data_IF_632075020660
#
_entry.id   IF_632075020660
#
_cell.length_a   1.000
_cell.length_b   1.000
_cell.length_c   1.000
_cell.angle_alpha   90.00
_cell.angle_beta   90.00
_cell.angle_gamma   90.00
#
_symmetry.space_group_name_H-M   'P 1'
#
loop_
_entity.id
_entity.type
_entity.pdbx_description
1 polymer ?
#
# COMPACT_ATOMS: atom_id res chain seq x y z
N UNK A 1 14.15 31.90 -28.19
CA UNK A 1 13.02 33.29 -28.51
C UNK A 1 11.75 32.78 -28.85
N UNK A 2 11.72 31.69 -29.51
CA UNK A 2 10.30 31.30 -29.82
C UNK A 2 9.41 30.52 -28.23
N UNK A 3 10.03 30.41 -27.16
CA UNK A 3 9.52 29.92 -26.02
C UNK A 3 8.79 31.43 -25.07
N UNK A 4 9.21 32.42 -25.63
CA UNK A 4 9.07 33.88 -24.70
C UNK A 4 7.74 34.33 -25.45
N UNK A 5 7.11 34.01 -26.43
CA UNK A 5 5.89 34.19 -27.14
C UNK A 5 4.80 33.77 -26.95
N UNK A 6 4.57 32.18 -26.89
CA UNK A 6 3.81 31.24 -26.02
C UNK A 6 3.30 32.03 -24.59
N UNK A 7 4.10 32.27 -23.78
CA UNK A 7 3.63 32.98 -23.02
C UNK A 7 2.84 33.92 -22.74
N UNK A 8 2.94 34.98 -23.56
CA UNK A 8 2.25 36.36 -23.78
C UNK A 8 1.15 36.01 -24.54
N UNK A 9 0.83 35.06 -25.04
CA UNK A 9 -0.38 34.37 -26.21
C UNK A 9 -1.25 33.77 -24.82
N UNK A 10 -0.44 33.19 -24.14
CA UNK A 10 -1.45 32.48 -23.40
C UNK A 10 -1.92 33.54 -21.54
N UNK A 11 -1.24 34.45 -21.73
CA UNK A 11 -1.14 35.56 -20.65
C UNK A 11 -3.22 36.45 -21.08
N UNK A 12 -2.95 36.45 -22.69
CA UNK A 12 -4.31 37.48 -23.37
C UNK A 12 -5.68 36.25 -23.26
N UNK A 13 -5.75 34.88 -22.76
CA UNK A 13 -7.00 33.88 -22.97
C UNK A 13 -7.50 33.54 -21.93
N UNK A 14 -6.32 34.10 -20.47
CA UNK A 14 -7.21 33.68 -19.22
C UNK A 14 -8.00 34.89 -18.64
N UNK A 15 -8.56 35.91 -19.73
CA UNK A 15 -9.37 37.22 -19.77
C UNK A 15 -11.02 36.36 -19.88
N UNK A 16 -11.08 35.57 -20.95
CA UNK A 16 -12.24 34.59 -21.46
C UNK A 16 -13.02 33.43 -20.39
N UNK A 17 -12.65 33.30 -19.14
CA UNK A 17 -14.05 32.16 -18.39
C UNK A 17 -15.03 33.20 -18.17
N UNK A 18 -15.69 32.52 -18.79
CA UNK A 18 -17.53 32.55 -18.72
C UNK A 18 -18.10 33.31 -18.29
N UNK A 19 -18.63 34.89 -18.88
CA UNK A 19 -20.01 35.48 -18.82
C UNK A 19 -21.22 34.63 -17.71
N UNK A 20 -20.72 34.54 -16.73
CA UNK A 20 -21.50 34.44 -15.71
C UNK A 20 -22.23 36.11 -14.71
N UNK A 21 -22.44 36.74 -15.39
CA UNK A 21 -22.60 38.08 -15.10
C UNK A 21 -23.10 37.78 -13.44
N UNK A 22 -22.86 36.91 -12.22
CA UNK A 22 -23.49 36.87 -11.19
C UNK A 22 -23.36 38.33 -10.34
N UNK A 23 -24.15 39.41 -9.99
CA UNK A 23 -23.95 40.16 -9.20
C UNK A 23 -22.80 40.29 -7.91
N UNK A 24 -22.24 39.24 -7.19
CA UNK A 24 -22.32 38.69 -6.39
C UNK A 24 -21.14 37.60 -6.39
N UNK A 25 -19.84 37.83 -5.80
CA UNK A 25 -18.62 37.57 -5.51
C UNK A 25 -18.38 36.59 -4.34
N UNK A 26 -18.64 35.07 -4.66
CA UNK A 26 -18.23 34.70 -3.11
C UNK A 26 -16.66 33.97 -2.77
N UNK A 27 -15.93 34.43 -2.13
CA UNK A 27 -14.41 34.22 -1.04
C UNK A 27 -14.44 33.91 -0.20
N UNK A 28 -13.48 32.48 0.09
CA UNK A 28 -12.74 32.18 1.17
C UNK A 28 -11.58 32.89 1.47
N UNK A 29 -11.17 33.30 3.01
CA UNK A 29 -9.86 34.16 3.07
C UNK A 29 -9.13 33.18 3.59
N UNK A 30 -9.03 32.32 3.29
CA UNK A 30 -8.13 30.94 4.02
C UNK A 30 -7.48 30.78 2.63
N UNK A 31 -8.10 31.00 1.53
CA UNK A 31 -7.41 30.39 0.03
C UNK A 31 -7.32 31.59 -0.65
N UNK A 32 -5.93 31.82 -1.16
CA UNK A 32 -5.34 32.98 -1.81
C UNK A 32 -5.82 32.73 -3.05
N UNK A 33 -5.85 31.85 -3.46
CA UNK A 33 -6.50 31.76 -5.18
C UNK A 33 -7.94 30.80 -4.88
N UNK A 34 -8.61 31.36 -5.67
CA UNK A 34 -9.92 31.04 -6.06
C UNK A 34 -9.84 30.39 -7.72
N UNK A 35 -8.47 29.51 -7.60
CA UNK A 35 -8.19 28.00 -9.04
C UNK A 35 -8.66 26.82 -8.51
N UNK A 36 -9.48 25.93 -9.49
CA UNK A 36 -9.29 24.83 -9.06
C UNK A 36 -8.09 24.08 -9.16
N UNK A 37 -6.97 24.34 -9.08
CA UNK A 37 -5.70 23.92 -8.47
C UNK A 37 -4.77 24.73 -7.58
N UNK A 38 -5.67 25.20 -6.21
CA UNK A 38 -5.17 25.56 -5.02
C UNK A 38 -5.39 24.53 -4.44
N UNK A 39 -3.77 24.70 -3.61
CA UNK A 39 -3.60 23.16 -2.90
C UNK A 39 -4.69 23.13 -2.00
N UNK A 40 -5.50 22.35 -1.33
CA UNK A 40 -5.74 21.96 -0.65
C UNK A 40 -5.50 22.49 1.10
N UNK A 41 -6.66 23.25 2.42
CA UNK A 41 -6.65 23.25 3.39
C UNK A 41 -6.17 22.64 4.16
N UNK A 42 -4.95 22.29 4.77
CA UNK A 42 -4.61 21.45 5.84
C UNK A 42 -4.72 21.04 7.68
N UNK A 43 -6.00 20.55 7.56
CA UNK A 43 -6.62 20.49 8.68
C UNK A 43 -5.71 19.18 9.99
N UNK A 44 -5.61 19.11 11.29
CA UNK A 44 -4.99 18.19 11.40
C UNK A 44 -5.76 17.08 11.99
N UNK A 45 -5.77 16.13 12.61
CA UNK A 45 -6.67 15.07 12.63
C UNK A 45 -7.15 15.39 14.59
N UNK A 46 -6.74 16.16 15.07
CA UNK A 46 -6.85 16.85 16.41
C UNK A 46 -8.33 17.39 16.63
N UNK A 47 -8.46 16.85 17.90
CA UNK A 47 -9.74 17.97 18.19
C UNK A 47 -9.93 19.39 18.14
N UNK A 48 -8.54 19.90 17.49
CA UNK A 48 -8.41 21.22 17.51
C UNK A 48 -9.74 21.56 16.32
N UNK A 49 -10.17 22.41 16.71
CA UNK A 49 -11.43 23.23 15.85
C UNK A 49 -10.08 24.38 14.57
N UNK A 50 -10.68 24.27 13.14
CA UNK A 50 -10.09 25.15 12.80
C UNK A 50 -11.50 26.04 12.29
N UNK A 51 -11.24 26.99 12.04
CA UNK A 51 -11.96 28.76 11.35
C UNK A 51 -12.13 28.90 9.87
N UNK A 52 -13.10 28.46 9.22
CA UNK A 52 -12.65 29.05 7.72
C UNK A 52 -13.72 30.14 7.71
N UNK A 53 -13.17 31.41 6.96
CA UNK A 53 -13.96 33.01 7.34
C UNK A 53 -14.49 32.99 6.06
N UNK A 54 -15.46 33.11 5.30
CA UNK A 54 -16.01 33.46 3.93
C UNK A 54 -16.32 34.75 3.92
N UNK A 55 -16.26 35.68 2.99
CA UNK A 55 -16.61 36.53 2.48
C UNK A 55 -17.81 36.52 1.24
N UNK A 56 -18.78 37.46 0.84
CA UNK A 56 -19.88 37.18 0.14
C UNK A 56 -20.28 38.45 -0.19
N UNK A 57 -19.54 39.29 -1.45
CA UNK A 57 -19.75 40.35 -1.53
C UNK A 57 -20.69 40.86 -2.68
N UNK A 58 -21.44 41.42 -3.19
CA UNK A 58 -22.74 41.87 -4.14
C UNK A 58 -22.55 43.39 -4.33
N UNK A 59 -22.02 43.42 -5.44
CA UNK A 59 -22.39 44.25 -6.38
C UNK A 59 -23.58 44.37 -7.42
N UNK A 60 -24.97 44.91 -6.96
CA UNK A 60 -25.96 44.77 -7.79
C UNK A 60 -26.70 46.43 -7.13
N UNK A 61 -27.35 46.73 -8.36
CA UNK A 61 -28.49 47.49 -8.70
C UNK A 61 -30.22 47.27 -8.13
N UNK A 62 -30.32 47.01 -6.81
CA UNK A 62 -31.67 47.51 -6.18
C UNK A 62 -32.78 46.01 -6.80
N UNK A 63 -31.78 45.00 -6.78
CA UNK A 63 -33.09 43.76 -7.27
C UNK A 63 -32.79 42.11 -6.59
N UNK A 64 -31.96 42.18 -5.73
CA UNK A 64 -31.69 40.69 -4.86
C UNK A 64 -32.95 41.24 -3.44
N UNK A 65 -33.10 39.96 -3.14
CA UNK A 65 -33.80 39.98 -1.87
C UNK A 65 -33.38 38.96 -0.81
N UNK A 66 -33.05 37.90 -1.21
CA UNK A 66 -32.61 37.10 -0.18
C UNK A 66 -31.35 36.38 -1.18
N UNK A 67 -30.48 36.14 -0.31
CA UNK A 67 -29.64 34.66 -0.50
C UNK A 67 -29.91 33.31 0.10
N UNK A 68 -30.21 31.92 -0.39
CA UNK A 68 -29.77 30.73 0.69
C UNK A 68 -28.53 30.51 0.42
N UNK A 69 -27.97 30.03 1.82
CA UNK A 69 -26.34 29.39 1.34
C UNK A 69 -26.85 27.81 1.91
N UNK A 70 -26.58 26.76 0.91
CA UNK A 70 -26.25 25.48 1.16
C UNK A 70 -25.27 24.90 1.30
N UNK A 71 -24.56 23.89 2.17
CA UNK A 71 -23.36 23.44 2.43
C UNK A 71 -23.09 21.83 2.29
N UNK A 72 -22.64 21.37 1.35
CA UNK A 72 -22.07 20.10 0.73
C UNK A 72 -21.30 19.58 1.50
N UNK A 73 -20.88 18.78 2.14
CA UNK A 73 -19.86 18.06 2.36
C UNK A 73 -19.60 16.52 1.52
N UNK A 74 -18.74 15.83 0.54
CA UNK A 74 -18.26 14.92 -0.24
C UNK A 74 -18.04 14.21 0.86
N UNK A 75 -17.20 13.95 1.92
CA UNK A 75 -16.33 13.07 2.72
C UNK A 75 -16.81 13.23 4.16
N UNK A 76 -17.81 12.93 4.59
CA UNK A 76 -18.33 13.52 6.10
C UNK A 76 -17.82 12.50 7.18
N UNK A 77 -16.45 11.20 6.62
CA UNK A 77 -15.77 10.85 7.12
C UNK A 77 -14.63 11.44 8.18
N UNK A 78 -14.04 12.11 6.90
CA UNK A 78 -12.64 12.97 7.42
C UNK A 78 -13.04 14.11 7.81
N UNK A 79 -14.17 14.83 8.01
CA UNK A 79 -14.58 16.37 8.33
C UNK A 79 -16.22 16.25 8.71
N UNK A 80 -16.05 17.05 10.35
CA UNK A 80 -17.25 17.63 10.78
C UNK A 80 -17.69 18.41 10.55
N UNK A 81 -18.83 19.77 9.83
CA UNK A 81 -18.66 21.23 10.47
C UNK A 81 -19.94 20.78 11.77
N UNK A 82 -19.66 22.01 12.68
CA UNK A 82 -20.12 21.83 14.12
C UNK A 82 -20.98 23.11 13.71
N UNK A 83 -21.00 23.74 13.35
CA UNK A 83 -21.57 25.19 13.42
C UNK A 83 -22.23 25.60 12.04
N UNK A 84 -23.78 25.21 12.59
CA UNK A 84 -24.56 26.12 11.50
C UNK A 84 -24.85 25.19 10.60
N UNK A 85 -26.09 24.40 10.02
CA UNK A 85 -26.92 24.94 9.50
C UNK A 85 -28.47 24.08 10.16
N UNK A 86 -29.31 25.72 9.50
CA UNK A 86 -29.10 26.19 8.18
C UNK A 86 -28.76 27.93 8.44
N UNK A 87 -27.82 28.31 7.79
CA UNK A 87 -27.48 29.97 7.88
C UNK A 87 -28.60 30.36 6.90
N UNK A 88 -29.56 31.13 8.23
CA UNK A 88 -30.73 31.64 7.82
C UNK A 88 -30.89 32.28 6.33
N UNK A 89 -32.27 32.20 6.08
CA UNK A 89 -32.32 32.95 4.85
C UNK A 89 -31.89 34.75 4.86
N UNK A 90 -30.36 35.66 4.15
CA UNK A 90 -30.15 36.45 4.55
C UNK A 90 -30.82 37.52 3.55
N UNK A 91 -31.68 38.45 4.16
CA UNK A 91 -32.01 39.22 3.48
C UNK A 91 -31.00 40.72 2.90
N UNK A 92 -30.92 40.97 2.11
CA UNK A 92 -30.36 41.93 1.28
C UNK A 92 -30.70 43.47 1.10
N UNK A 93 -29.76 44.80 2.00
CA UNK A 93 -30.75 45.34 1.68
C UNK A 93 -30.08 46.31 0.06
N UNK A 94 -30.74 47.27 -0.60
CA UNK A 94 -30.36 48.20 -1.68
C UNK A 94 -28.95 49.01 -1.81
N UNK A 95 -27.93 48.18 -1.00
CA UNK A 95 -26.61 48.61 -0.93
C UNK A 95 -25.42 47.51 -1.37
N UNK A 96 -24.14 47.56 -1.49
CA UNK A 96 -22.79 46.71 -1.80
C UNK A 96 -22.87 46.12 -0.12
N UNK A 97 -23.14 45.03 -0.19
CA UNK A 97 -23.02 44.60 1.16
C UNK A 97 -21.93 43.23 1.58
N UNK A 98 -21.12 43.60 1.87
CA UNK A 98 -20.51 42.72 2.66
C UNK A 98 -20.44 41.32 3.74
N UNK A 99 -21.11 40.36 3.20
CA UNK A 99 -21.47 39.26 4.78
C UNK A 99 -20.21 38.44 4.58
N UNK A 100 -19.73 38.71 6.41
CA UNK A 100 -18.80 37.40 6.75
C UNK A 100 -19.44 36.40 7.48
N UNK A 101 -19.08 35.24 7.03
CA UNK A 101 -19.57 34.11 8.20
C UNK A 101 -18.45 33.28 8.25
N UNK A 102 -18.65 32.55 9.55
CA UNK A 102 -17.75 31.52 9.64
C UNK A 102 -18.24 30.06 9.72
N UNK A 103 -17.24 28.81 9.29
CA UNK A 103 -17.72 27.57 9.82
C UNK A 103 -16.07 27.14 10.62
N UNK A 104 -16.90 26.20 11.81
CA UNK A 104 -15.98 25.67 12.14
C UNK A 104 -16.43 24.62 11.78
N UNK A 105 -14.68 24.10 11.25
CA UNK A 105 -14.46 22.31 10.78
C UNK A 105 -13.91 21.62 11.93
N UNK A 106 -14.10 20.92 12.05
CA UNK A 106 -13.40 19.62 12.86
C UNK A 106 -12.88 18.54 11.98
N UNK A 107 -11.19 17.76 12.12
CA UNK A 107 -10.83 16.96 11.54
C UNK A 107 -11.09 16.09 12.14
N UNK A 108 -11.65 15.06 11.44
CA UNK A 108 -12.21 13.02 12.10
C UNK A 108 -11.28 12.20 11.99
N UNK A 109 -11.13 11.91 10.45
CA UNK A 109 -10.00 11.07 9.98
C UNK A 109 -9.26 11.63 8.75
N UNK A 110 -8.43 11.21 8.96
CA UNK A 110 -7.34 11.10 7.67
C UNK A 110 -8.14 11.32 6.36
N UNK A 111 -7.89 11.62 5.54
CA UNK A 111 -8.54 11.93 3.58
C UNK A 111 -8.48 13.13 3.03
N UNK A 112 -9.22 13.23 2.09
CA UNK A 112 -9.45 14.45 1.32
C UNK A 112 -11.13 14.53 1.86
N UNK A 113 -11.52 16.13 1.27
CA UNK A 113 -12.53 16.13 1.72
C UNK A 113 -13.34 17.39 1.33
N UNK A 114 -14.38 17.48 -0.05
CA UNK A 114 -14.86 18.98 -0.50
C UNK A 114 -15.67 19.29 0.31
N UNK A 115 -15.91 20.84 0.43
CA UNK A 115 -16.86 21.48 1.00
C UNK A 115 -17.38 22.10 -0.34
N UNK A 116 -18.42 21.74 -0.63
CA UNK A 116 -19.39 22.90 -1.63
C UNK A 116 -19.99 23.70 -0.80
N UNK A 117 -20.06 24.98 -1.34
CA UNK A 117 -20.71 26.06 -0.39
C UNK A 117 -22.10 26.82 -2.03
N UNK A 118 -23.12 26.27 -1.63
CA UNK A 118 -23.84 26.80 -2.97
C UNK A 118 -24.84 28.34 -2.42
N UNK A 119 -24.88 28.80 -3.22
CA UNK A 119 -25.36 30.21 -2.79
C UNK A 119 -26.56 30.27 -3.72
N UNK A 120 -28.12 29.91 -3.35
CA UNK A 120 -29.15 30.81 -3.94
C UNK A 120 -29.84 32.02 -4.35
N UNK A 121 -29.57 32.88 -4.92
CA UNK A 121 -30.27 34.21 -5.03
C UNK A 121 -31.32 34.29 -5.63
N UNK A 122 -32.41 35.28 -5.55
CA UNK A 122 -33.60 35.39 -5.30
C UNK A 122 -33.88 36.70 -5.85
N UNK A 123 -34.38 37.10 -7.00
CA UNK A 123 -34.81 38.61 -7.39
C UNK A 123 -36.59 38.85 -7.53
N UNK A 124 -36.97 40.34 -7.24
CA UNK A 124 -37.93 40.68 -7.31
C UNK A 124 -39.04 40.60 -8.05
N UNK A 125 -38.45 40.81 -9.88
CA UNK A 125 -39.36 40.97 -11.00
C UNK A 125 -39.83 39.45 -11.34
N UNK A 126 -39.17 38.76 -11.38
CA UNK A 126 -39.39 36.97 -11.65
C UNK A 126 -39.12 36.22 -11.16
N UNK A 127 -39.94 35.34 -11.04
CA UNK A 127 -39.64 33.80 -10.56
C UNK A 127 -38.73 32.41 -10.73
N UNK A 128 -38.24 33.16 -11.73
CA UNK A 128 -37.16 32.09 -12.43
C UNK A 128 -35.64 32.95 -12.96
N UNK A 129 -34.78 33.36 -11.90
CA UNK A 129 -33.41 33.48 -12.23
C UNK A 129 -32.69 32.83 -10.85
N UNK A 130 -32.56 31.98 -10.66
CA UNK A 130 -31.87 31.13 -9.56
C UNK A 130 -30.11 31.37 -10.25
N UNK A 131 -29.39 32.33 -9.72
CA UNK A 131 -28.31 32.47 -9.61
C UNK A 131 -27.54 31.21 -8.70
N UNK A 132 -26.77 30.37 -9.28
CA UNK A 132 -26.40 29.32 -8.11
C UNK A 132 -24.91 29.82 -8.44
N UNK A 133 -23.96 30.44 -7.78
CA UNK A 133 -22.58 30.82 -7.28
C UNK A 133 -22.36 29.42 -6.61
N UNK A 134 -21.10 28.57 -7.10
CA UNK A 134 -20.88 27.78 -5.80
C UNK A 134 -19.03 27.87 -6.04
N UNK A 135 -18.78 27.80 -4.18
CA UNK A 135 -17.56 27.85 -3.98
C UNK A 135 -16.90 26.22 -3.51
N UNK A 136 -16.24 26.03 -4.31
CA UNK A 136 -15.70 24.63 -3.52
C UNK A 136 -14.05 24.30 -2.95
N UNK A 137 -14.01 23.99 -1.86
CA UNK A 137 -13.00 23.88 -1.20
C UNK A 137 -12.42 22.41 -0.74
N UNK A 138 -11.50 22.17 -1.17
CA UNK A 138 -10.75 21.23 -1.02
C UNK A 138 -9.84 20.91 0.31
N UNK A 139 -10.31 20.04 1.63
CA UNK A 139 -9.69 20.04 2.83
C UNK A 139 -8.81 19.05 2.84
N UNK A 140 -7.77 18.67 3.39
CA UNK A 140 -7.04 17.64 3.79
C UNK A 140 -6.35 17.35 4.78
N UNK A 141 -7.25 16.64 5.79
CA UNK A 141 -6.69 16.39 7.04
C UNK A 141 -5.64 15.28 7.32
N UNK A 142 -4.71 15.88 7.75
CA UNK A 142 -3.59 15.48 8.09
C UNK A 142 -3.55 14.61 9.46
N UNK A 143 -2.70 13.94 10.05
CA UNK A 143 -2.28 13.46 11.55
C UNK A 143 -1.06 14.16 11.98
N UNK A 144 -1.53 14.42 12.77
CA UNK A 144 -0.39 15.49 13.65
C UNK A 144 0.98 14.06 14.21
N UNK A 145 2.01 14.61 13.49
CA UNK A 145 3.23 13.78 13.64
C UNK A 145 3.75 13.62 15.33
N UNK A 146 3.80 12.82 15.97
CA UNK A 146 4.96 12.61 16.87
C UNK A 146 6.05 12.04 16.75
N UNK A 147 6.73 12.33 17.99
CA UNK A 147 8.46 12.04 18.17
C UNK A 147 8.56 10.16 17.78
N UNK A 148 7.39 9.51 18.08
CA UNK A 148 7.43 8.28 17.89
C UNK A 148 7.31 7.80 16.65
N UNK A 149 7.01 8.38 15.59
CA UNK A 149 6.48 8.17 14.36
C UNK A 149 8.08 8.27 13.71
N UNK A 150 8.92 9.38 13.73
CA UNK A 150 10.15 9.50 13.37
C UNK A 150 11.06 8.23 13.86
N UNK A 151 10.97 7.46 15.19
CA UNK A 151 12.02 7.09 15.81
C UNK A 151 11.26 5.40 14.89
N UNK A 152 10.19 5.44 14.64
CA UNK A 152 9.64 4.34 13.70
C UNK A 152 10.12 4.13 12.58
N UNK A 153 10.14 5.32 11.96
CA UNK A 153 10.46 5.42 10.23
C UNK A 153 11.77 4.99 10.55
N UNK A 154 12.81 5.57 11.45
CA UNK A 154 14.32 5.72 10.93
C UNK A 154 14.53 4.08 11.50
N UNK A 155 13.99 3.30 12.61
CA UNK A 155 13.92 1.78 13.10
C UNK A 155 13.47 1.07 11.76
N UNK A 156 12.71 1.35 10.78
CA UNK A 156 12.20 0.72 9.72
C UNK A 156 13.07 0.41 8.92
N UNK A 157 14.03 1.70 8.75
CA UNK A 157 14.57 2.12 7.61
C UNK A 157 15.97 1.18 7.68
N UNK A 158 16.63 1.57 9.30
CA UNK A 158 17.29 0.48 9.36
C UNK A 158 17.40 -0.96 9.11
N UNK A 159 16.04 -1.92 9.73
CA UNK A 159 15.85 -2.57 9.96
C UNK A 159 16.10 -3.12 8.32
N UNK A 160 15.26 -2.43 7.23
CA UNK A 160 15.40 -2.84 5.72
C UNK A 160 16.49 -3.11 5.02
N UNK A 161 17.60 -1.91 5.92
CA UNK A 161 19.05 -1.97 4.94
C UNK A 161 20.00 -3.28 5.61
N UNK A 162 19.26 -3.59 7.07
CA UNK A 162 20.10 -4.50 7.70
C UNK A 162 19.45 -5.88 6.85
N UNK A 163 18.22 -5.90 6.55
CA UNK A 163 17.42 -6.96 6.10
C UNK A 163 17.79 -7.04 4.32
N UNK A 164 18.06 -6.41 3.65
CA UNK A 164 18.80 -5.86 1.99
C UNK A 164 19.97 -6.95 2.42
N UNK A 165 20.99 -6.24 3.19
CA UNK A 165 22.58 -6.73 3.40
C UNK A 165 22.40 -7.93 3.69
N UNK A 166 21.56 -8.74 4.30
CA UNK A 166 21.65 -10.15 4.58
C UNK A 166 21.13 -11.17 3.54
N UNK A 167 20.27 -10.45 2.96
CA UNK A 167 19.82 -11.14 1.36
C UNK A 167 21.24 -11.19 0.73
N UNK A 168 21.56 -10.16 0.09
CA UNK A 168 23.54 -10.37 -0.06
C UNK A 168 24.53 -11.03 0.26
N UNK A 169 24.36 -11.19 1.62
CA UNK A 169 25.33 -12.16 2.43
C UNK A 169 24.97 -13.59 2.16
N UNK A 170 23.76 -14.19 2.21
CA UNK A 170 23.28 -15.19 1.94
C UNK A 170 23.64 -16.16 0.32
N UNK A 171 23.64 -14.93 -0.87
CA UNK A 171 24.18 -15.55 -2.22
C UNK A 171 25.18 -15.99 -2.25
N UNK A 172 25.28 -17.45 -2.78
CA UNK A 172 26.58 -17.82 -3.42
C UNK A 172 26.81 -17.69 -4.92
N UNK A 173 27.40 -17.30 -4.87
CA UNK A 173 28.17 -16.70 -6.77
C UNK A 173 27.91 -17.63 -8.07
N UNK A 174 28.73 -18.78 -7.35
CA UNK A 174 28.40 -20.29 -8.03
C UNK A 174 27.31 -20.60 -8.23
N UNK A 175 26.01 -20.90 -7.17
CA UNK A 175 24.77 -21.25 -7.24
C UNK A 175 23.78 -20.26 -8.41
N UNK A 176 23.99 -18.58 -8.15
CA UNK A 176 23.91 -17.24 -9.09
C UNK A 176 23.88 -17.84 -10.13
N UNK A 177 25.22 -18.22 -10.56
CA UNK A 177 25.74 -18.66 -12.04
C UNK A 177 25.42 -19.71 -12.65
N UNK A 178 25.19 -20.83 -11.54
CA UNK A 178 24.10 -22.19 -12.22
C UNK A 178 22.86 -21.72 -12.32
N UNK A 179 22.18 -20.81 -11.78
CA UNK A 179 20.84 -20.71 -12.17
C UNK A 179 20.53 -19.58 -13.25
N UNK A 180 21.24 -18.62 -13.40
CA UNK A 180 21.21 -17.69 -14.70
C UNK A 180 21.77 -18.76 -15.72
N UNK A 181 22.61 -19.46 -15.51
CA UNK A 181 22.65 -21.01 -16.51
C UNK A 181 21.38 -21.77 -17.44
N UNK A 182 20.32 -21.56 -16.06
CA UNK A 182 19.17 -22.33 -16.49
C UNK A 182 18.10 -21.50 -16.25
N UNK A 183 18.01 -20.35 -16.90
CA UNK A 183 17.42 -19.20 -16.15
C UNK A 183 15.93 -19.39 -16.37
N UNK A 184 14.89 -20.14 -16.48
CA UNK A 184 14.19 -20.49 -16.58
C UNK A 184 13.11 -20.68 -15.51
N UNK A 185 13.05 -20.95 -14.06
CA UNK A 185 12.87 -20.37 -12.97
C UNK A 185 12.86 -19.13 -12.29
N UNK A 186 14.03 -18.81 -12.77
CA UNK A 186 14.44 -17.24 -12.72
C UNK A 186 13.68 -16.60 -13.61
N UNK A 187 13.59 -16.54 -14.58
CA UNK A 187 12.37 -15.97 -15.48
C UNK A 187 10.64 -16.04 -15.08
N UNK A 188 10.30 -17.10 -14.80
CA UNK A 188 9.10 -17.41 -14.18
C UNK A 188 9.17 -16.52 -12.75
N UNK A 189 9.94 -16.37 -11.76
CA UNK A 189 9.86 -15.45 -10.86
C UNK A 189 9.73 -14.31 -11.21
N UNK A 190 11.04 -13.52 -12.27
CA UNK A 190 10.94 -11.57 -12.54
C UNK A 190 9.60 -11.72 -13.72
N UNK A 191 8.80 -12.60 -14.27
CA UNK A 191 7.66 -12.38 -14.51
C UNK A 191 6.54 -12.41 -13.98
N UNK A 192 6.56 -13.34 -12.92
CA UNK A 192 5.37 -13.11 -12.25
C UNK A 192 5.25 -11.52 -11.20
N UNK A 193 6.83 -11.14 -10.62
CA UNK A 193 7.01 -10.24 -10.11
C UNK A 193 6.69 -8.77 -11.05
N UNK A 194 7.58 -8.49 -11.95
CA UNK A 194 7.58 -7.61 -12.76
C UNK A 194 6.80 -6.77 -13.89
N UNK A 195 5.98 -8.14 -13.66
CA UNK A 195 4.87 -7.93 -15.44
C UNK A 195 3.01 -8.21 -14.50
N UNK A 196 3.19 -9.19 -14.40
CA UNK A 196 2.04 -10.05 -13.65
C UNK A 196 1.80 -9.10 -12.32
N UNK A 197 2.31 -9.40 -11.36
CA UNK A 197 1.94 -8.23 -9.90
C UNK A 197 1.33 -6.31 -10.34
N UNK A 198 2.33 -5.81 -10.88
CA UNK A 198 2.17 -4.33 -10.96
C UNK A 198 1.00 -4.44 -11.87
N UNK A 199 1.02 -5.17 -13.12
CA UNK A 199 -0.79 -5.41 -13.62
C UNK A 199 -1.63 -5.46 -13.20
N UNK A 200 -1.57 -6.76 -12.20
CA UNK A 200 -2.31 -6.93 -11.69
C UNK A 200 -2.93 -5.66 -10.47
N UNK A 201 -2.17 -5.73 -9.92
CA UNK A 201 -2.39 -4.20 -8.65
C UNK A 201 -3.02 -3.16 -9.85
N UNK A 202 -2.86 -2.51 -10.80
CA UNK A 202 -3.18 -1.67 -11.35
C UNK A 202 -4.84 -2.06 -11.71
N UNK A 203 -4.90 -3.36 -12.29
CA UNK A 203 -6.02 -3.66 -12.65
C UNK A 203 -7.19 -3.76 -11.92
N UNK A 204 -6.62 -4.73 -10.39
CA UNK A 204 -7.51 -4.20 -8.98
C UNK A 204 -7.59 -2.96 -8.71
N UNK A 205 -6.58 -1.92 -8.59
CA UNK A 205 -7.09 -0.81 -8.48
C UNK A 205 -8.39 -0.23 -8.76
N UNK A 206 -8.50 0.00 -10.58
CA UNK A 206 -9.62 0.36 -11.36
C UNK A 206 -10.56 -0.71 -11.20
N UNK A 207 -10.56 -1.61 -11.08
CA UNK A 207 -11.91 -2.59 -10.50
C UNK A 207 -12.59 -2.21 -9.47
N UNK A 208 -11.86 -2.25 -8.64
CA UNK A 208 -12.16 -1.86 -7.12
C UNK A 208 -12.52 -0.27 -7.20
N UNK A 209 -13.05 0.88 -7.54
CA UNK A 209 -12.41 2.26 -7.98
C UNK A 209 -11.68 2.55 -6.59
N UNK A 210 -10.89 2.26 -6.28
CA UNK A 210 -9.94 2.83 -4.70
C UNK A 210 -8.98 4.15 -5.50
N UNK A 211 -9.61 4.92 -3.91
CA UNK A 211 -9.17 6.21 -4.14
C UNK A 211 -7.55 6.29 -4.71
N UNK A 212 -6.78 7.39 -5.12
CA UNK A 212 -6.05 7.60 -5.32
C UNK A 212 -4.38 7.24 -4.64
N UNK A 213 -4.58 7.63 -3.47
CA UNK A 213 -3.21 6.80 -2.30
C UNK A 213 -3.12 5.72 -2.09
N UNK A 214 -4.72 5.21 -1.98
CA UNK A 214 -4.36 3.61 -1.79
C UNK A 214 -4.12 2.96 -2.39
N UNK A 215 -4.49 3.31 -4.40
CA UNK A 215 -4.68 2.37 -5.81
C UNK A 215 -2.89 2.35 -6.06
N UNK A 216 -2.01 4.00 -5.32
CA UNK A 216 -0.48 4.04 -5.43
C UNK A 216 0.24 3.01 -4.54
N UNK A 217 -0.36 2.89 -3.07
CA UNK A 217 -0.41 1.86 -2.22
C UNK A 217 -0.06 0.49 -2.99
N UNK A 218 -1.66 -0.03 -3.75
CA UNK A 218 -1.60 -1.14 -4.08
C UNK A 218 -0.42 -1.36 -5.52
N UNK A 219 0.38 -0.49 -6.08
CA UNK A 219 0.91 -0.28 -7.16
C UNK A 219 2.34 -0.57 -6.54
N UNK A 220 2.92 0.20 -5.94
CA UNK A 220 3.86 0.37 -5.57
C UNK A 220 3.89 -1.21 -4.37
N UNK A 221 3.22 -1.83 -4.16
CA UNK A 221 3.15 -3.27 -3.45
C UNK A 221 3.19 -3.86 -4.51
N UNK A 222 2.56 -4.01 -5.64
CA UNK A 222 2.90 -4.83 -6.51
C UNK A 222 3.88 -5.12 -7.66
N UNK A 223 4.89 -3.77 -7.36
CA UNK A 223 6.23 -3.35 -8.07
C UNK A 223 7.13 -4.09 -6.93
N UNK A 224 6.82 -4.27 -5.90
CA UNK A 224 8.31 -4.66 -5.27
C UNK A 224 8.76 -5.74 -5.30
N UNK A 225 10.05 -5.86 -5.39
CA UNK A 225 11.14 -7.10 -5.42
C UNK A 225 10.34 -8.01 -4.22
N UNK A 226 11.02 -9.24 -4.37
CA UNK A 226 10.83 -10.58 -3.78
C UNK A 226 11.00 -10.33 -2.08
N UNK A 227 10.30 -10.80 -1.17
CA UNK A 227 10.92 -10.11 0.26
C UNK A 227 11.44 -11.34 0.78
N UNK A 228 12.43 -10.83 1.76
CA UNK A 228 13.27 -11.57 2.37
C UNK A 228 13.07 -12.75 3.53
N UNK A 229 11.94 -12.89 3.96
CA UNK A 229 10.94 -14.11 4.00
C UNK A 229 10.78 -14.98 3.79
N UNK A 230 11.06 -15.03 2.00
CA UNK A 230 11.07 -15.91 1.39
C UNK A 230 11.72 -16.78 1.27
N UNK A 231 13.13 -17.13 1.50
CA UNK A 231 14.03 -18.10 1.69
C UNK A 231 13.80 -18.73 3.10
N UNK A 232 13.40 -18.55 4.03
CA UNK A 232 12.77 -19.28 5.47
C UNK A 232 11.80 -19.64 4.88
N UNK A 233 10.77 -19.32 4.37
CA UNK A 233 9.55 -20.32 4.16
C UNK A 233 9.85 -21.55 3.04
N UNK A 234 10.86 -21.09 2.38
CA UNK A 234 11.33 -21.71 1.16
C UNK A 234 12.09 -23.30 1.67
N UNK A 235 12.64 -22.91 2.62
CA UNK A 235 13.53 -24.13 3.55
C UNK A 235 12.91 -24.45 4.49
N UNK A 236 11.43 -23.99 4.88
CA UNK A 236 10.17 -24.68 6.08
C UNK A 236 9.65 -25.79 5.16
N UNK A 237 9.38 -25.50 3.74
CA UNK A 237 8.62 -26.72 2.85
C UNK A 237 9.78 -27.71 1.71
N UNK A 238 11.18 -27.09 2.25
CA UNK A 238 12.00 -28.28 1.78
C UNK A 238 12.03 -27.76 0.43
N UNK A 239 12.21 -26.47 0.12
CA UNK A 239 12.37 -25.87 -1.66
C UNK A 239 13.88 -25.53 -1.52
N UNK A 240 14.24 -25.26 -2.83
CA UNK A 240 15.21 -25.32 -3.60
C UNK A 240 15.80 -23.43 -2.87
N UNK A 241 16.34 -23.99 -1.71
CA UNK A 241 16.95 -22.18 -1.13
C UNK A 241 17.97 -21.72 -2.20
N UNK A 242 19.13 -22.45 -2.28
CA UNK A 242 19.71 -21.66 -3.85
C UNK A 242 19.44 -20.60 -4.72
N UNK A 243 18.09 -21.07 -5.39
CA UNK A 243 17.03 -20.56 -6.25
C UNK A 243 16.34 -19.32 -5.68
N UNK A 244 15.52 -19.85 -4.63
CA UNK A 244 15.17 -18.40 -3.63
C UNK A 244 16.13 -17.37 -3.14
N UNK A 245 17.19 -16.88 -2.83
CA UNK A 245 18.10 -16.87 -2.62
C UNK A 245 18.53 -15.71 -4.14
N UNK A 246 18.91 -16.65 -4.74
CA UNK A 246 18.98 -16.28 -6.59
C UNK A 246 18.04 -15.06 -7.15
N UNK A 247 16.69 -15.85 -6.79
CA UNK A 247 15.48 -14.93 -7.22
C UNK A 247 15.84 -13.80 -6.61
N UNK A 248 15.39 -13.47 -4.65
CA UNK A 248 15.42 -12.46 -4.41
C UNK A 248 16.19 -11.25 -4.41
N UNK A 249 17.21 -11.82 -4.90
CA UNK A 249 18.74 -10.71 -4.95
C UNK A 249 18.52 -10.15 -6.00
N UNK A 250 18.09 -11.09 -7.72
CA UNK A 250 17.98 -10.75 -9.14
C UNK A 250 16.80 -9.56 -9.23
N UNK A 251 15.69 -9.56 -8.54
CA UNK A 251 14.55 -9.05 -8.58
C UNK A 251 14.46 -7.85 -7.27
N UNK A 252 15.71 -7.93 -6.20
CA UNK A 252 15.82 -6.52 -5.53
C UNK A 252 16.94 -5.52 -6.39
N UNK A 253 18.10 -6.29 -7.54
CA UNK A 253 18.74 -5.57 -8.40
C UNK A 253 17.68 -4.90 -9.71
N UNK A 254 16.82 -5.44 -9.79
CA UNK A 254 16.12 -5.13 -11.01
C UNK A 254 15.30 -4.09 -10.11
N UNK A 255 14.25 -3.89 -9.53
CA UNK A 255 13.79 -3.12 -8.68
C UNK A 255 14.06 -1.73 -8.64
N UNK A 256 15.28 -1.77 -9.36
CA UNK A 256 15.88 -0.21 -9.42
C UNK A 256 15.37 0.11 -10.73
N UNK A 257 15.50 -0.46 -11.67
CA UNK A 257 14.98 -0.15 -12.76
C UNK A 257 13.50 -0.10 -12.89
N UNK A 258 12.81 -1.12 -12.66
CA UNK A 258 11.46 -2.03 -13.15
C UNK A 258 10.31 -1.16 -11.82
N UNK A 259 10.45 -0.95 -10.96
CA UNK A 259 9.78 0.09 -10.13
C UNK A 259 9.75 1.37 -10.19
N UNK A 260 10.10 1.87 -10.64
CA UNK A 260 10.33 3.55 -10.96
C UNK A 260 9.41 3.40 -12.39
N UNK A 261 10.06 2.69 -13.30
CA UNK A 261 8.67 2.41 -15.19
C UNK A 261 7.47 2.20 -14.32
N UNK A 262 7.18 1.20 -13.36
CA UNK A 262 5.82 1.25 -13.62
C UNK A 262 4.79 2.25 -12.78
N UNK A 263 5.48 2.90 -11.71
CA UNK A 263 5.07 4.20 -11.18
C UNK A 263 4.79 5.21 -12.26
N UNK A 264 5.76 5.30 -13.13
CA UNK A 264 5.56 6.32 -14.22
C UNK A 264 4.92 5.47 -15.37
N UNK A 265 4.89 4.89 -15.57
CA UNK A 265 3.58 4.70 -16.36
C UNK A 265 2.29 3.92 -16.14
N UNK A 266 1.88 3.65 -15.03
CA UNK A 266 0.66 3.59 -14.12
C UNK A 266 0.47 4.27 -13.04
N UNK A 267 0.91 4.78 -12.51
CA UNK A 267 0.86 5.93 -11.20
C UNK A 267 0.77 6.80 -11.38
N UNK A 268 1.13 7.68 -12.45
CA UNK A 268 0.93 8.84 -13.03
C UNK A 268 -0.60 9.37 -13.07
N UNK A 269 -1.49 8.30 -13.14
CA UNK A 269 -3.06 8.69 -13.32
C UNK A 269 -3.64 8.60 -11.84
N UNK A 270 -3.09 7.87 -10.64
CA UNK A 270 -3.49 8.18 -9.72
C UNK A 270 -2.63 9.67 -8.89
N UNK A 271 -1.78 9.94 -9.00
CA UNK A 271 -0.85 11.04 -8.46
C UNK A 271 -1.82 12.19 -8.98
N UNK A 272 -2.41 12.34 -10.23
CA UNK A 272 -2.55 14.11 -10.78
C UNK A 272 -3.63 14.19 -10.38
N UNK A 273 -4.34 13.43 -9.16
CA UNK A 273 -5.95 13.88 -8.66
C UNK A 273 -6.08 15.02 -7.82
N UNK A 274 -4.41 15.31 -7.14
CA UNK A 274 -4.65 16.49 -6.03
C UNK A 274 -3.25 17.86 -6.67
N UNK A 275 -3.18 17.84 -7.73
CA UNK A 275 -1.84 18.42 -8.49
C UNK A 275 -1.11 18.13 -6.93
N UNK A 276 -0.78 16.91 -6.74
CA UNK A 276 0.79 16.66 -6.07
C UNK A 276 2.16 16.19 -6.40
N UNK A 277 3.16 17.46 -6.36
CA UNK A 277 4.31 17.16 -6.80
C UNK A 277 4.88 16.38 -6.56
N UNK A 278 5.21 14.88 -7.22
CA UNK A 278 5.96 13.90 -6.48
C UNK A 278 7.31 13.69 -7.13
N UNK A 279 7.99 13.79 -5.47
CA UNK A 279 9.25 14.01 -5.39
C UNK A 279 9.87 12.75 -6.35
N UNK A 280 10.51 12.43 -7.68
CA UNK A 280 11.11 11.87 -7.90
C UNK A 280 12.34 11.27 -6.95
N UNK A 281 13.31 12.56 -6.73
CA UNK A 281 14.36 11.94 -6.13
C UNK A 281 14.53 11.24 -5.36
N UNK A 282 13.41 11.09 -4.37
CA UNK A 282 13.17 10.75 -3.21
C UNK A 282 13.29 9.12 -3.13
N UNK A 283 12.45 8.69 -4.67
CA UNK A 283 12.32 7.31 -5.02
C UNK A 283 13.73 7.07 -5.58
N UNK A 284 14.60 7.22 -6.01
CA UNK A 284 16.01 7.10 -6.30
C UNK A 284 16.39 6.81 -5.63
N UNK A 285 16.79 7.70 -4.22
CA UNK A 285 17.44 7.57 -3.08
C UNK A 285 16.84 6.43 -2.48
N UNK A 286 15.50 6.42 -2.12
CA UNK A 286 15.69 4.87 -1.23
C UNK A 286 15.52 3.90 -2.28
N UNK A 287 15.25 3.54 -3.55
CA UNK A 287 15.96 2.17 -4.29
C UNK A 287 17.65 2.25 -4.03
N UNK A 288 18.73 2.95 -4.29
CA UNK A 288 19.58 3.36 -4.16
C UNK A 288 20.08 2.49 -2.62
N UNK A 289 19.29 3.41 -2.13
CA UNK A 289 19.16 2.72 -0.04
C UNK A 289 19.22 1.10 0.19
N UNK A 290 18.66 0.39 -1.05
CA UNK A 290 18.30 -1.07 -1.29
C UNK A 290 19.42 -1.56 -1.46
N UNK A 291 19.39 -1.34 -2.94
CA UNK A 291 20.79 -2.20 -3.73
C UNK A 291 21.88 -1.91 -2.99
N UNK A 292 22.92 -0.80 -2.17
CA UNK A 292 23.76 -0.65 -1.53
C UNK A 292 23.97 -1.94 -0.50
N UNK A 293 23.10 -1.78 0.22
CA UNK A 293 23.42 -2.73 1.40
C UNK A 293 23.42 -4.18 0.84
N UNK A 294 22.26 -5.04 0.05
CA UNK A 294 22.62 -6.09 -1.31
C UNK A 294 23.63 -6.08 -1.77
N UNK A 295 24.20 -5.34 -2.23
CA UNK A 295 25.79 -4.97 -3.19
C UNK A 295 27.13 -5.70 -2.53
N UNK A 296 27.22 -4.56 -0.84
CA UNK A 296 27.86 -5.10 0.05
C UNK A 296 27.60 -5.90 0.75
N UNK A 297 26.36 -6.97 0.77
CA UNK A 297 26.64 -8.25 1.80
C UNK A 297 26.94 -8.83 0.85
N UNK A 298 26.66 -9.20 -0.63
CA UNK A 298 27.19 -9.93 -1.57
C UNK A 298 29.18 -9.88 -1.81
N UNK A 299 29.41 -8.71 -1.88
CA UNK A 299 30.54 -8.42 -1.41
C UNK A 299 31.67 -8.71 -0.27
N UNK A 300 31.02 -8.80 0.91
CA UNK A 300 31.44 -9.63 2.28
C UNK A 300 31.05 -10.86 1.95
N UNK A 301 30.19 -11.84 1.28
CA UNK A 301 30.11 -13.55 0.69
C UNK A 301 31.52 -13.71 0.12
N UNK A 302 31.72 -12.98 -1.34
CA UNK A 302 32.52 -13.23 -1.92
C UNK A 302 33.95 -13.09 -1.06
N UNK A 303 34.02 -12.01 -0.54
CA UNK A 303 36.02 -11.56 0.13
C UNK A 303 35.82 -12.71 1.34
N UNK A 304 34.64 -13.14 2.06
CA UNK A 304 34.91 -13.29 3.94
C UNK A 304 33.98 -14.33 3.97
N UNK A 305 33.43 -15.31 3.46
CA UNK A 305 32.34 -16.32 3.57
C UNK A 305 31.92 -16.79 4.91
N UNK A 306 33.03 -17.10 5.58
CA UNK A 306 32.88 -17.45 7.10
C UNK A 306 32.22 -15.51 8.07
N UNK A 307 32.89 -14.81 7.35
CA UNK A 307 31.96 -13.93 8.35
C UNK A 307 30.77 -13.58 7.99
N UNK A 308 30.16 -13.77 6.90
CA UNK A 308 28.81 -13.80 5.53
C UNK A 308 28.05 -14.93 6.62
N UNK A 309 28.30 -16.14 6.80
CA UNK A 309 27.58 -16.78 7.62
C UNK A 309 27.37 -16.80 8.84
N UNK A 310 28.37 -15.83 9.59
CA UNK A 310 27.86 -15.51 10.94
C UNK A 310 26.60 -14.53 10.89
N UNK A 311 26.82 -13.40 9.77
CA UNK A 311 25.56 -12.71 10.19
C UNK A 311 24.14 -13.35 9.32
N UNK A 312 24.56 -14.34 8.69
CA UNK A 312 23.16 -14.97 8.21
C UNK A 312 22.48 -16.01 9.16
N UNK A 313 23.60 -16.14 10.46
CA UNK A 313 22.59 -16.76 11.55
C UNK A 313 22.18 -15.57 12.57
N UNK A 314 23.08 -14.33 12.46
CA UNK A 314 22.04 -13.55 13.17
C UNK A 314 20.49 -13.32 12.72
N UNK A 315 20.50 -13.72 11.06
CA UNK A 315 18.88 -13.27 10.72
C UNK A 315 17.64 -13.51 11.12
N UNK A 316 17.61 -15.02 11.88
CA UNK A 316 16.91 -15.44 12.51
C UNK A 316 16.67 -14.80 13.60
N UNK A 317 17.61 -14.12 14.42
CA UNK A 317 17.31 -13.35 15.67
C UNK A 317 16.92 -12.03 15.33
N UNK A 318 17.00 -11.33 14.29
CA UNK A 318 16.63 -10.32 13.83
C UNK A 318 15.57 -10.20 13.39
N UNK A 319 14.98 -11.10 12.60
CA UNK A 319 13.61 -11.68 11.44
C UNK A 319 12.40 -11.50 13.19
N UNK A 320 13.02 -12.33 14.11
CA UNK A 320 12.05 -12.46 15.27
C UNK A 320 11.93 -11.16 15.82
N UNK A 321 13.25 -10.59 16.29
CA UNK A 321 12.75 -9.27 16.51
C UNK A 321 12.16 -8.06 15.98
N UNK A 322 11.97 -8.04 14.29
CA UNK A 322 11.86 -7.16 13.77
C UNK A 322 10.08 -7.97 13.55
N UNK A 323 9.54 -8.94 13.67
CA UNK A 323 8.15 -9.09 13.95
C UNK A 323 7.66 -8.26 14.77
N UNK A 324 8.08 -8.97 15.92
CA UNK A 324 7.92 -8.61 17.51
C UNK A 324 7.69 -6.71 17.29
N UNK A 325 8.74 -5.75 16.79
CA UNK A 325 8.16 -5.07 16.70
C UNK A 325 7.52 -4.21 15.82
N UNK A 326 7.13 -4.56 14.80
CA UNK A 326 6.18 -4.51 13.72
C UNK A 326 5.39 -4.56 14.77
N UNK A 327 4.60 -5.55 15.59
CA UNK A 327 3.48 -6.24 16.00
C UNK A 327 3.12 -5.52 17.18
N UNK A 328 4.18 -5.11 17.53
CA UNK A 328 3.84 -4.24 19.19
C UNK A 328 3.59 -2.54 18.37
N UNK A 329 5.25 -1.51 18.17
CA UNK A 329 5.47 -0.64 18.07
C UNK A 329 4.71 -0.36 17.18
N UNK A 330 4.73 -0.98 15.64
CA UNK A 330 4.24 -0.46 14.59
C UNK A 330 2.89 -0.31 14.32
N UNK A 331 1.89 -1.59 15.50
CA UNK A 331 0.61 -1.73 15.52
C UNK A 331 -0.05 -0.78 16.26
N UNK A 332 1.02 -0.39 17.64
CA UNK A 332 0.27 1.30 18.18
C UNK A 332 0.53 2.28 17.48
N UNK A 333 1.79 2.68 16.72
CA UNK A 333 2.00 3.83 15.92
C UNK A 333 1.14 3.64 14.72
N UNK A 334 0.55 2.77 14.22
CA UNK A 334 -0.60 2.55 13.15
C UNK A 334 -2.08 2.37 13.26
N UNK A 335 -2.35 2.52 14.41
CA UNK A 335 -3.99 2.08 15.06
C UNK A 335 -5.15 2.96 14.51
N UNK A 336 -4.48 4.03 13.55
CA UNK A 336 -5.17 5.05 12.69
C UNK A 336 -5.49 3.79 11.31
N UNK A 337 -4.76 3.15 10.72
CA UNK A 337 -4.90 2.14 9.68
C UNK A 337 -6.05 1.59 9.58
N UNK A 338 -6.14 0.49 11.01
CA UNK A 338 -7.40 0.31 11.06
C UNK A 338 -8.82 0.86 11.14
N UNK A 339 -8.89 2.41 11.52
CA UNK A 339 -9.97 3.44 11.54
C UNK A 339 -10.18 3.31 9.60
N UNK A 340 -9.05 3.56 8.95
CA UNK A 340 -8.90 3.77 7.27
C UNK A 340 -9.46 2.61 6.44
N UNK A 341 -9.77 1.40 7.69
CA UNK A 341 -9.78 0.27 6.25
C UNK A 341 -11.05 -0.21 5.56
N UNK A 342 -11.29 -0.42 4.23
CA UNK A 342 -12.45 -0.37 3.78
C UNK A 342 -11.93 -1.89 3.59
N UNK A 343 -13.06 -2.70 3.24
CA UNK A 343 -13.57 -3.91 2.88
C UNK A 343 -12.93 -4.38 1.09
N UNK A 344 -12.58 -3.11 0.15
CA UNK A 344 -12.26 -3.14 -0.95
C UNK A 344 -10.67 -3.30 -0.52
N UNK A 345 -10.20 -2.41 0.23
CA UNK A 345 -8.59 -2.47 0.64
C UNK A 345 -8.08 -3.85 1.16
N UNK A 346 -9.04 -4.29 2.35
CA UNK A 346 -8.65 -5.60 2.23
C UNK A 346 -9.04 -6.97 1.56
N UNK A 347 -9.78 -6.93 0.15
CA UNK A 347 -10.25 -7.85 -0.65
C UNK A 347 -8.88 -7.72 -1.58
N UNK A 348 -8.86 -6.47 -2.23
CA UNK A 348 -7.55 -6.54 -3.47
C UNK A 348 -5.94 -6.78 -2.37
N UNK A 349 -5.67 -6.67 -1.43
CA UNK A 349 -4.53 -6.64 -0.60
C UNK A 349 -4.62 -8.03 -0.52
N UNK A 350 -5.69 -8.94 -0.32
CA UNK A 350 -5.39 -10.24 -0.38
C UNK A 350 -5.02 -10.89 -1.60
N UNK A 351 -5.70 -10.68 -2.37
CA UNK A 351 -5.93 -10.82 -4.20
C UNK A 351 -4.48 -11.31 -4.48
N UNK A 352 -3.72 -9.69 -4.57
CA UNK A 352 -2.34 -9.60 -5.07
C UNK A 352 -0.99 -10.27 -4.86
N UNK A 353 -1.32 -11.11 -3.35
CA UNK A 353 0.03 -12.02 -3.42
C UNK A 353 -0.92 -13.39 -3.34
N UNK A 354 -2.07 -13.81 -3.42
CA UNK A 354 -2.60 -14.53 -3.52
C UNK A 354 -2.58 -15.62 -5.22
N UNK A 355 -2.95 -14.56 -6.17
CA UNK A 355 -3.16 -14.62 -7.46
C UNK A 355 -1.18 -14.91 -7.49
N UNK A 356 -0.35 -14.15 -7.26
CA UNK A 356 1.25 -14.18 -7.28
C UNK A 356 1.54 -15.77 -6.83
N UNK A 357 1.05 -16.34 -5.99
CA UNK A 357 1.22 -17.41 -5.45
C UNK A 357 0.81 -18.73 -6.18
N UNK A 358 -0.10 -18.15 -7.20
CA UNK A 358 -0.79 -19.36 -7.79
C UNK A 358 -0.54 -19.15 -9.10
N UNK A 359 0.07 -17.74 -9.95
CA UNK A 359 0.67 -17.62 -11.02
C UNK A 359 2.01 -18.39 -11.10
N UNK A 360 3.26 -18.11 -10.15
CA UNK A 360 4.14 -18.95 -9.93
C UNK A 360 4.11 -20.11 -9.82
N UNK A 361 3.07 -21.48 -8.95
CA UNK A 361 2.75 -22.61 -9.17
C UNK A 361 2.17 -22.90 -10.53
N UNK A 362 1.16 -22.11 -11.39
CA UNK A 362 0.80 -22.48 -12.16
C UNK A 362 1.72 -22.57 -13.38
N UNK A 363 2.91 -21.37 -13.38
CA UNK A 363 3.87 -21.41 -14.44
C UNK A 363 5.10 -22.46 -14.20
N UNK A 364 5.07 -22.81 -12.76
CA UNK A 364 6.21 -23.75 -12.29
C UNK A 364 5.72 -25.38 -12.79
N UNK A 365 4.67 -25.71 -12.93
CA UNK A 365 3.82 -26.59 -13.88
C UNK A 365 3.77 -26.70 -14.96
N UNK A 366 3.91 -25.74 -15.63
CA UNK A 366 3.69 -25.82 -17.46
C UNK A 366 5.72 -26.23 -17.54
N UNK A 367 6.37 -24.91 -17.00
CA UNK A 367 7.49 -25.65 -17.24
C UNK A 367 8.25 -26.96 -16.50
N UNK A 368 7.60 -27.58 -15.90
CA UNK A 368 7.67 -28.97 -15.68
C UNK A 368 9.16 -28.54 -14.48
N UNK A 369 8.65 -28.09 -13.80
CA UNK A 369 9.97 -27.51 -12.58
C UNK A 369 10.07 -28.98 -11.46
N UNK A 370 11.20 -28.86 -11.58
CA UNK A 370 11.20 -29.91 -9.89
C UNK A 370 10.33 -29.73 -9.03
N UNK A 371 9.98 -30.58 -7.91
CA UNK A 371 9.30 -30.29 -6.55
C UNK A 371 9.72 -28.88 -5.88
N UNK A 372 11.00 -29.16 -5.67
CA UNK A 372 11.88 -28.47 -4.68
C UNK A 372 11.89 -27.09 -5.65
N UNK A 373 11.84 -27.08 -6.97
CA UNK A 373 12.06 -25.77 -7.60
C UNK A 373 11.10 -24.90 -7.98
N UNK A 374 9.67 -25.72 -7.37
CA UNK A 374 8.34 -25.14 -7.81
C UNK A 374 8.05 -24.57 -6.81
N UNK A 375 8.40 -25.22 -5.23
CA UNK A 375 8.31 -24.65 -4.29
C UNK A 375 8.94 -22.72 -3.95
N UNK A 376 10.35 -22.97 -4.47
CA UNK A 376 11.17 -21.59 -4.18
C UNK A 376 10.32 -20.94 -5.39
N UNK A 377 9.84 -21.16 -6.49
CA UNK A 377 9.32 -20.31 -7.26
C UNK A 377 7.78 -19.83 -6.95
N UNK A 378 6.82 -20.92 -6.15
CA UNK A 378 5.60 -20.14 -5.85
C UNK A 378 5.66 -19.15 -4.90
N UNK A 379 6.73 -19.73 -3.68
CA UNK A 379 6.60 -18.98 -2.84
C UNK A 379 7.21 -17.38 -3.07
N UNK A 380 8.17 -17.48 -3.64
CA UNK A 380 8.97 -16.06 -4.49
C UNK A 380 7.68 -14.90 -5.22
N UNK A 381 6.87 -16.17 -6.28
CA UNK A 381 6.21 -15.26 -6.84
C UNK A 381 4.79 -14.67 -6.19
N UNK A 382 4.61 -15.03 -5.01
CA UNK A 382 3.61 -14.13 -4.16
C UNK A 382 3.96 -13.78 -3.07
N UNK A 383 5.46 -13.57 -2.59
CA UNK A 383 5.94 -12.63 -1.43
C UNK A 383 6.79 -11.76 -1.75
N UNK A 384 5.81 -10.59 -1.65
CA UNK A 384 6.41 -9.09 -1.72
C UNK A 384 7.13 -8.52 -0.76
N UNK A 385 8.04 -7.89 -1.26
CA UNK A 385 8.84 -6.87 -0.12
C UNK A 385 7.94 -5.77 0.42
N UNK A 386 7.13 -5.96 1.18
CA UNK A 386 6.32 -5.00 1.89
C UNK A 386 6.68 -4.00 2.65
N UNK A 387 7.94 -4.22 2.85
CA UNK A 387 8.84 -3.31 4.09
C UNK A 387 9.65 -2.11 2.63
N UNK A 388 10.09 -2.49 1.40
CA UNK A 388 10.40 -1.51 0.62
C UNK A 388 8.61 -0.83 -0.03
N UNK A 389 7.97 -1.08 -0.36
CA UNK A 389 6.64 -0.42 -0.67
C UNK A 389 6.66 0.55 0.74
N UNK A 390 6.09 0.11 1.76
CA UNK A 390 6.40 1.28 2.76
C UNK A 390 7.04 2.31 3.14
N UNK A 391 8.81 2.11 2.89
CA UNK A 391 9.56 2.49 2.56
C UNK A 391 9.76 3.86 1.58
N UNK A 392 9.64 3.24 0.50
CA UNK A 392 8.74 3.96 -1.21
C UNK A 392 8.15 5.10 -0.28
N UNK A 393 6.73 4.67 -0.09
CA UNK A 393 5.66 5.83 0.33
C UNK A 393 5.75 7.03 1.55
N UNK A 394 6.73 6.01 2.35
CA UNK A 394 7.01 6.89 3.30
C UNK A 394 8.26 8.02 3.41
N UNK A 395 9.01 8.13 1.86
CA UNK A 395 9.41 8.70 1.50
C UNK A 395 9.15 9.69 0.28
N UNK A 396 8.17 9.18 -0.72
CA UNK A 396 8.08 9.64 -1.86
C UNK A 396 6.48 10.31 -1.59
N UNK A 397 5.78 10.15 -0.97
CA UNK A 397 4.30 10.69 -0.94
C UNK A 397 4.40 11.98 0.24
N UNK A 398 3.55 12.93 0.50
CA UNK A 398 3.38 14.12 1.17
C UNK A 398 2.02 13.42 2.40
N UNK A 399 2.25 14.29 3.34
CA UNK A 399 0.90 14.08 3.97
C UNK A 399 -0.56 14.46 3.30
N UNK A 400 -1.58 14.15 4.03
CA UNK A 400 -2.27 12.38 4.25
C UNK A 400 -1.82 11.52 3.33
N UNK A 401 -1.56 11.54 2.11
CA UNK A 401 -1.02 10.53 0.97
C UNK A 401 -0.32 9.69 1.47
N UNK A 402 0.63 9.49 1.88
CA UNK A 402 2.03 8.73 2.82
C UNK A 402 1.24 7.71 3.79
N UNK A 403 0.15 7.92 4.69
CA UNK A 403 -0.88 7.49 5.64
C UNK A 403 -1.77 6.52 5.04
N UNK A 404 -2.55 7.27 4.31
CA UNK A 404 -3.69 6.78 3.22
C UNK A 404 -2.74 5.20 2.45
N UNK A 405 -1.81 5.31 2.30
CA UNK A 405 -1.21 4.64 0.63
C UNK A 405 -0.81 3.48 1.87
N UNK A 406 0.15 3.90 2.67
CA UNK A 406 0.42 2.46 3.39
C UNK A 406 -0.34 1.45 4.09
N UNK A 407 -1.88 1.85 4.21
CA UNK A 407 -2.43 0.83 4.77
C UNK A 407 -2.49 -0.40 3.93
N UNK A 408 -1.88 -0.37 2.63
CA UNK A 408 -2.24 -1.62 1.72
C UNK A 408 -0.71 -2.59 1.91
N UNK A 409 0.10 -2.15 1.53
CA UNK A 409 1.00 -3.21 1.82
C UNK A 409 1.30 -3.94 3.14
N UNK A 410 0.86 -3.03 4.66
CA UNK A 410 0.33 -3.45 6.10
C UNK A 410 -0.06 -4.53 5.55
N UNK A 411 -1.54 -4.38 5.04
CA UNK A 411 -2.69 -5.56 4.89
C UNK A 411 -1.71 -6.58 3.94
N UNK A 412 -1.40 -6.17 3.00
CA UNK A 412 -0.57 -7.54 2.16
C UNK A 412 0.46 -8.08 2.98
N UNK A 413 0.90 -7.77 3.94
CA UNK A 413 2.43 -7.91 4.76
C UNK A 413 1.06 -9.23 6.00
N UNK A 414 0.30 -9.02 6.53
CA UNK A 414 -0.61 -9.70 7.17
C UNK A 414 -1.44 -10.80 6.21
N UNK A 415 -1.77 -10.67 4.86
CA UNK A 415 -2.08 -11.78 3.88
C UNK A 415 -1.41 -12.69 3.59
N UNK A 416 -0.06 -12.25 3.40
CA UNK A 416 0.90 -13.60 3.17
C UNK A 416 1.11 -15.01 3.78
N UNK A 417 1.57 -14.39 5.41
CA UNK A 417 1.11 -15.79 6.06
C UNK A 417 0.40 -16.79 6.02
N UNK A 418 -1.19 -16.04 6.19
CA UNK A 418 -2.16 -16.85 6.05
C UNK A 418 -2.33 -18.38 5.05
N UNK A 419 -2.11 -18.38 3.74
CA UNK A 419 -1.99 -19.45 3.47
C UNK A 419 -0.93 -20.61 3.20
N UNK A 420 0.05 -20.35 3.87
CA UNK A 420 1.24 -20.37 4.19
C UNK A 420 1.15 -21.47 5.11
N UNK A 421 0.81 -20.66 6.33
CA UNK A 421 0.20 -21.17 7.70
C UNK A 421 -0.49 -22.38 7.88
N UNK A 422 -1.84 -21.99 6.78
CA UNK A 422 -2.55 -23.00 6.71
C UNK A 422 -2.21 -24.33 6.06
N UNK A 423 -1.27 -24.07 4.84
CA UNK A 423 -1.11 -25.34 3.84
C UNK A 423 0.12 -26.27 5.12
N UNK A 424 0.97 -25.41 5.92
CA UNK A 424 2.05 -25.66 6.52
C UNK A 424 1.01 -26.63 8.08
N UNK A 425 -0.04 -26.29 8.44
CA UNK A 425 -0.85 -26.86 9.53
C UNK A 425 -1.09 -28.19 8.67
N UNK A 426 -2.04 -28.23 7.21
CA UNK A 426 -2.29 -29.38 7.12
C UNK A 426 -1.14 -30.30 6.84
N UNK A 427 0.28 -30.17 6.50
CA UNK A 427 1.04 -30.85 5.53
C UNK A 427 1.50 -31.66 7.11
N UNK A 428 1.30 -30.95 8.78
CA UNK A 428 1.82 -31.39 10.04
C UNK A 428 1.00 -31.97 10.21
N UNK A 429 -0.57 -31.98 10.59
CA UNK A 429 -1.37 -32.70 10.43
C UNK A 429 -1.39 -34.22 9.77
N UNK A 430 -1.49 -34.22 8.09
CA UNK A 430 -1.02 -35.21 7.56
C UNK A 430 -0.08 -36.18 7.83
N UNK A 431 1.24 -35.38 8.06
CA UNK A 431 2.64 -36.50 8.55
C UNK A 431 1.97 -37.01 9.73
N UNK A 432 1.15 -36.52 11.11
CA UNK A 432 1.31 -36.96 11.86
C UNK A 432 0.37 -38.18 12.05
N UNK A 433 -0.98 -37.96 11.14
CA UNK A 433 -1.70 -39.33 10.81
C UNK A 433 -0.74 -40.25 10.32
N UNK A 434 -0.07 -40.10 9.13
CA UNK A 434 0.37 -40.89 8.28
C UNK A 434 1.43 -41.55 9.41
N UNK A 435 2.11 -40.94 9.97
CA UNK A 435 3.00 -41.53 10.99
C UNK A 435 2.36 -42.51 12.28
N UNK A 436 0.97 -42.12 12.50
CA UNK A 436 0.25 -43.15 13.07
C UNK A 436 -0.38 -44.12 12.25
N UNK A 437 -0.86 -44.00 11.58
CA UNK A 437 -1.02 -45.37 10.75
C UNK A 437 0.37 -46.44 10.57
N UNK A 438 1.05 -45.78 10.30
CA UNK A 438 2.61 -46.68 10.46
C UNK A 438 2.88 -47.26 11.54
N UNK A 439 2.49 -46.56 12.70
CA UNK A 439 2.85 -47.04 13.75
C UNK A 439 2.11 -48.34 14.49
N UNK A 440 0.39 -48.14 13.86
CA UNK A 440 -0.38 -48.59 13.76
C UNK A 440 -0.47 -50.24 13.14
N UNK A 441 0.14 -49.93 11.87
CA UNK A 441 -0.33 -51.41 10.93
C UNK A 441 1.16 -51.81 12.25
N UNK A 442 2.45 -51.45 12.45
CA UNK A 442 3.02 -52.53 12.80
C UNK A 442 2.86 -52.62 14.03
N UNK A 443 2.21 -52.35 15.06
CA UNK A 443 1.60 -53.01 16.78
C UNK A 443 0.61 -53.98 15.60
N UNK A 444 0.00 -53.88 15.13
CA UNK A 444 -0.89 -54.93 14.52
C UNK A 444 0.02 -56.08 13.77
N UNK A 445 0.72 -55.71 12.91
CA UNK A 445 1.54 -56.97 12.43
C UNK A 445 2.63 -57.34 14.01
N UNK A 446 3.00 -57.19 14.61
CA UNK A 446 3.51 -57.36 16.14
C UNK A 446 2.67 -58.47 16.24
N UNK A 447 1.22 -58.20 16.92
CA UNK A 447 0.27 -59.27 17.27
C UNK A 447 -0.03 -59.79 16.43
N UNK A 448 -0.29 -59.70 15.45
CA UNK A 448 -0.52 -61.06 14.41
C UNK A 448 0.75 -62.10 14.27
N UNK A 449 2.16 -61.96 14.30
CA UNK A 449 3.10 -62.52 14.69
C UNK A 449 2.62 -63.21 15.88
N UNK A 450 2.60 -62.51 17.44
CA UNK A 450 2.62 -63.36 18.11
C UNK A 450 1.43 -64.35 18.60
N UNK A 451 0.20 -63.79 17.59
CA UNK A 451 -0.82 -64.97 17.73
C UNK A 451 -0.37 -65.96 16.63
N UNK A 452 0.24 -66.09 15.86
CA UNK A 452 0.77 -67.33 15.09
C UNK A 452 1.49 -68.06 16.16
N UNK A 453 2.47 -67.33 16.61
CA UNK A 453 3.77 -68.05 17.39
C UNK A 453 2.82 -69.00 18.09
N UNK A 454 1.88 -68.11 19.31
CA UNK A 454 0.56 -68.95 20.68
C UNK A 454 -0.02 -70.45 19.61
N UNK A 455 -0.26 -70.07 18.72
CA UNK A 455 -0.89 -71.09 17.63
C UNK A 455 -0.08 -72.17 17.38
N UNK A 456 0.57 -72.32 16.60
CA UNK A 456 1.89 -73.17 16.84
C UNK A 456 2.66 -73.76 17.61
N UNK A 457 2.78 -73.14 18.82
CA UNK A 457 2.71 -73.79 20.09
C UNK A 457 1.29 -74.82 20.49
N UNK A 458 0.36 -74.48 20.75
CA UNK A 458 -0.39 -75.01 21.06
C UNK A 458 -0.65 -76.45 20.24
N UNK A 459 -0.31 -76.30 18.39
CA UNK A 459 -0.97 -77.39 17.52
C UNK A 459 0.82 -78.45 17.80
N UNK A 460 1.81 -78.06 18.28
CA UNK A 460 2.95 -79.05 18.66
C UNK A 460 2.44 -79.66 19.86
N UNK A 461 2.16 -79.06 21.03
CA UNK A 461 1.74 -79.82 21.97
C UNK A 461 0.56 -80.69 22.03
N UNK A 462 -0.49 -80.54 21.21
CA UNK A 462 -1.32 -81.10 20.68
C UNK A 462 -0.76 -82.70 19.99
N UNK A 463 -0.33 -82.53 18.99
CA UNK A 463 0.38 -83.73 18.39
C UNK A 463 1.91 -84.76 19.05
N UNK A 464 1.91 -84.34 20.17
CA UNK A 464 2.98 -84.77 21.37
C UNK A 464 2.29 -85.71 21.89
N UNK A 465 1.19 -86.14 22.07
CA UNK A 465 0.18 -86.98 23.08
C UNK A 465 -0.03 -88.12 22.15
#
# INVERSE_FOLDING_TARGET
MLVKLTYLFIFLIEIFCVSCSSPCSLRCFNQSEISPKAPPIYINDTKIEELLLFEINCTSNDSLIYANISITIDNKRSIEIKNNLPLDLIKFNDQSQNLTFNLTIHGNLLGYSQIKLYVEYLNQEKVEYNYTDYLTIDIAVKRKTTVLDTIFTVIIIILVCIGTFLIGCRLVLQNLYANIRRPIPLLIGLFSQFLCLPLLAYGLAKLAKLDSSTAIGLLSTGSSPGGGASNMYTAMYGGDIDLSASMTFTSTILAFGTFPVWILLLGKEFINTHNVHFPWENMFVTLISLVIPAGIGLLVRWKRPIIADRFTKFLRVLTIFFILYILTFGIYTNVYVFKLIDYKTIIVSTLLPYTGFLIGFIMSLITRQSWERLIAIFIESGLQNTGVAIFFLRLSLPEPDRDLAIVVPIFVAIAIPIPLLIIYSFILIYRSIKKRNETNNIITDINNQRDRSDYEVMVNSDNEQ
#
